data_IF_105388514387
#
_entry.id   IF_105388514387
#
_cell.length_a   1.000
_cell.length_b   1.000
_cell.length_c   1.000
_cell.angle_alpha   90.00
_cell.angle_beta   90.00
_cell.angle_gamma   90.00
#
_symmetry.space_group_name_H-M   'P 1'
#
loop_
_entity.id
_entity.type
_entity.pdbx_description
1 polymer ?
#
# COMPACT_ATOMS: atom_id res chain seq x y z
N UNK A 1 -28.54 14.76 15.97
CA UNK A 1 -27.37 15.44 14.94
C UNK A 1 -26.14 14.69 14.79
N UNK A 2 -26.28 13.52 14.15
CA UNK A 2 -25.15 12.78 14.43
C UNK A 2 -23.88 13.30 13.33
N UNK A 3 -22.60 13.72 14.18
CA UNK A 3 -21.68 13.77 13.44
C UNK A 3 -20.74 12.50 12.38
N UNK A 4 -20.92 13.15 11.50
CA UNK A 4 -20.56 11.94 10.02
C UNK A 4 -19.02 11.60 10.61
N UNK A 5 -18.76 10.88 11.00
CA UNK A 5 -17.46 10.93 11.05
C UNK A 5 -16.31 10.09 9.67
N UNK A 6 -15.88 11.07 9.28
CA UNK A 6 -15.12 11.03 7.66
C UNK A 6 -13.94 10.63 8.06
N UNK A 7 -13.24 10.79 8.71
CA UNK A 7 -11.78 10.61 8.92
C UNK A 7 -11.65 9.62 10.32
N UNK A 8 -11.02 8.84 10.43
CA UNK A 8 -10.10 7.86 11.41
C UNK A 8 -8.76 7.76 11.46
N UNK A 9 -8.83 8.53 12.34
CA UNK A 9 -7.22 8.58 12.75
C UNK A 9 -6.63 7.53 13.99
N UNK A 10 -6.00 6.70 14.30
CA UNK A 10 -5.86 5.70 14.97
C UNK A 10 -4.01 5.53 15.71
N UNK A 11 -3.54 5.65 16.97
CA UNK A 11 -2.44 5.70 17.08
C UNK A 11 -2.23 4.39 18.44
N UNK A 12 -1.47 3.99 18.68
CA UNK A 12 -1.46 3.09 19.81
C UNK A 12 0.14 4.00 19.84
N UNK A 13 0.02 4.61 21.39
CA UNK A 13 1.33 4.82 22.25
C UNK A 13 2.11 3.87 23.01
N UNK A 14 3.39 4.21 22.90
CA UNK A 14 4.23 3.15 23.27
C UNK A 14 4.53 3.86 24.89
N UNK A 15 3.55 3.08 25.96
CA UNK A 15 4.00 3.87 27.63
C UNK A 15 4.33 2.84 28.04
N UNK A 16 5.78 2.30 27.99
CA UNK A 16 7.03 2.16 28.15
C UNK A 16 6.34 0.64 28.92
N UNK A 17 6.48 -0.51 27.90
CA UNK A 17 7.01 -2.10 28.86
C UNK A 17 5.82 -3.10 28.23
N UNK A 18 5.57 -2.92 26.62
CA UNK A 18 4.92 -3.11 25.56
C UNK A 18 3.68 -2.80 24.84
N UNK A 19 3.96 -3.10 23.90
CA UNK A 19 3.41 -2.21 21.96
C UNK A 19 2.27 -2.85 22.95
N UNK A 20 1.21 -1.49 22.63
CA UNK A 20 -0.33 -1.95 23.43
C UNK A 20 -1.10 -2.01 21.77
N UNK A 21 -1.20 -3.29 20.85
CA UNK A 21 -2.15 -3.56 19.93
C UNK A 21 -3.06 -2.96 19.69
N UNK A 22 -3.69 -2.17 19.02
CA UNK A 22 -4.86 -1.54 18.40
C UNK A 22 -5.53 -3.11 18.41
N UNK A 23 -6.41 -3.76 18.86
CA UNK A 23 -6.93 -5.47 19.11
C UNK A 23 -8.48 -5.05 19.46
N UNK A 24 -8.36 -3.67 20.30
CA UNK A 24 -10.26 -3.09 20.98
C UNK A 24 -10.72 -2.49 19.27
N UNK A 25 -9.51 -2.41 18.21
CA UNK A 25 -10.70 -2.08 16.95
C UNK A 25 -11.50 -3.59 16.27
N UNK A 26 -10.89 -5.00 17.19
CA UNK A 26 -12.82 -5.76 16.82
C UNK A 26 -13.20 -5.66 17.41
N UNK A 27 -13.49 -5.02 18.41
CA UNK A 27 -14.59 -5.08 19.25
C UNK A 27 -15.86 -3.45 18.70
N UNK A 28 -15.51 -3.14 17.31
CA UNK A 28 -16.11 -1.95 16.59
C UNK A 28 -17.25 -2.33 16.61
N UNK A 29 -18.20 -2.37 17.19
CA UNK A 29 -19.96 -2.74 16.67
C UNK A 29 -20.15 -2.75 15.06
N UNK A 30 -20.25 -1.41 14.80
CA UNK A 30 -20.56 -0.13 13.77
C UNK A 30 -19.26 0.34 13.14
N UNK A 31 -18.59 0.44 11.78
CA UNK A 31 -18.02 1.19 11.85
C UNK A 31 -18.31 3.11 10.98
N UNK A 32 -18.22 4.01 11.17
CA UNK A 32 -18.57 4.93 10.55
C UNK A 32 -18.61 4.59 9.28
N UNK A 33 -19.61 4.09 9.14
CA UNK A 33 -20.59 3.81 7.35
C UNK A 33 -19.62 4.88 6.46
N UNK A 34 -19.85 6.02 6.38
CA UNK A 34 -19.12 7.57 5.79
C UNK A 34 -17.56 7.56 5.58
N UNK A 35 -16.59 7.10 6.26
CA UNK A 35 -15.15 6.94 6.31
C UNK A 35 -14.98 6.51 5.13
N UNK A 36 -14.37 8.08 4.69
CA UNK A 36 -13.54 8.08 3.62
C UNK A 36 -11.95 8.01 3.57
N UNK A 37 -11.43 8.36 4.74
CA UNK A 37 -9.79 8.20 4.98
C UNK A 37 -9.74 7.62 6.41
N UNK A 38 -9.07 6.55 6.24
CA UNK A 38 -8.64 5.71 7.46
C UNK A 38 -7.24 5.87 7.57
N UNK A 39 -6.43 6.48 9.08
CA UNK A 39 -5.29 5.82 9.33
C UNK A 39 -5.16 5.13 10.20
N UNK A 40 -3.93 3.89 10.40
CA UNK A 40 -4.27 3.24 11.50
C UNK A 40 -2.38 3.12 11.65
N UNK A 41 -2.12 3.17 12.68
CA UNK A 41 -0.71 3.36 12.94
C UNK A 41 -0.66 2.52 14.27
N UNK A 42 -0.22 1.93 14.32
CA UNK A 42 0.40 0.58 15.34
C UNK A 42 0.38 -0.88 15.40
N UNK A 43 0.80 -1.83 16.07
CA UNK A 43 0.41 -2.96 15.70
C UNK A 43 -0.76 -3.79 16.00
N UNK A 44 -1.13 -4.55 15.44
CA UNK A 44 -2.73 -5.42 14.88
C UNK A 44 -2.80 -6.76 14.53
N UNK A 45 -3.44 -7.69 14.90
CA UNK A 45 -3.15 -8.95 15.09
C UNK A 45 -3.90 -9.44 13.24
N UNK A 46 -4.81 -8.51 12.58
CA UNK A 46 -5.55 -8.22 11.55
C UNK A 46 -6.19 -7.06 11.35
N UNK A 47 -6.46 -6.92 9.94
CA UNK A 47 -7.57 -5.89 10.00
C UNK A 47 -8.54 -6.18 10.39
N UNK A 48 -9.81 -5.38 10.68
CA UNK A 48 -10.86 -5.48 11.42
C UNK A 48 -11.73 -6.16 10.04
N UNK A 49 -13.04 -7.06 11.14
CA UNK A 49 -13.60 -7.38 9.67
C UNK A 49 -14.81 -6.21 9.36
N UNK A 50 -14.86 -5.20 10.22
CA UNK A 50 -16.08 -3.99 9.56
C UNK A 50 -14.85 -3.49 8.75
N UNK A 51 -13.23 -3.09 8.46
CA UNK A 51 -13.00 -2.32 7.27
C UNK A 51 -13.62 -2.81 5.53
N UNK A 52 -13.81 -4.07 5.87
CA UNK A 52 -14.44 -4.59 3.89
C UNK A 52 -15.82 -3.72 3.98
N UNK A 53 -16.41 -3.71 5.16
CA UNK A 53 -18.18 -3.01 5.31
C UNK A 53 -17.73 -1.30 4.94
N UNK A 54 -16.50 -0.77 4.58
CA UNK A 54 -16.35 0.50 4.53
C UNK A 54 -16.84 1.15 2.91
N UNK A 55 -17.76 1.17 2.33
CA UNK A 55 -18.07 1.58 1.03
C UNK A 55 -17.92 2.92 0.53
N UNK A 56 -17.55 4.13 1.16
CA UNK A 56 -16.90 5.11 1.50
C UNK A 56 -15.25 5.25 0.93
N UNK A 57 -15.22 4.49 1.70
CA UNK A 57 -13.15 4.54 2.07
C UNK A 57 -12.12 4.72 0.73
N UNK A 58 -11.91 6.07 0.48
CA UNK A 58 -11.17 6.40 -0.66
C UNK A 58 -9.83 6.19 -0.42
N UNK A 59 -9.17 6.59 0.84
CA UNK A 59 -7.82 6.28 0.85
C UNK A 59 -7.61 5.72 2.54
N UNK A 60 -6.87 4.84 2.60
CA UNK A 60 -5.98 4.10 3.61
C UNK A 60 -4.72 3.93 3.97
N UNK A 61 -4.25 4.81 4.86
CA UNK A 61 -2.84 4.67 5.36
C UNK A 61 -2.36 3.93 6.58
N UNK A 62 -1.54 2.93 6.38
CA UNK A 62 -0.75 1.95 7.67
C UNK A 62 0.13 2.02 7.93
N UNK A 63 0.70 2.39 9.14
CA UNK A 63 1.81 2.50 10.16
C UNK A 63 2.68 1.51 11.29
N UNK A 64 3.23 0.78 11.02
CA UNK A 64 3.36 -0.28 12.10
C UNK A 64 2.79 -1.11 12.64
N UNK A 65 1.24 -1.58 11.67
CA UNK A 65 0.57 -2.72 12.06
C UNK A 65 1.07 -4.24 11.71
N UNK A 66 2.39 -4.22 10.97
CA UNK A 66 2.81 -5.33 11.29
C UNK A 66 1.97 -6.71 10.60
N UNK A 67 1.30 -6.30 9.42
CA UNK A 67 0.21 -7.27 8.97
C UNK A 67 0.89 -8.48 8.29
N UNK A 68 0.39 -9.38 7.70
CA UNK A 68 0.59 -9.82 6.38
C UNK A 68 -0.18 -9.22 5.12
N UNK A 69 1.25 -9.08 3.99
CA UNK A 69 1.02 -8.36 2.79
C UNK A 69 -0.74 -9.08 1.99
N UNK A 70 -0.92 -10.13 2.09
CA UNK A 70 -2.00 -10.61 1.77
C UNK A 70 -3.09 -10.67 2.40
N UNK A 71 -3.37 -10.22 3.78
CA UNK A 71 -4.13 -10.26 4.74
C UNK A 71 -4.68 -8.61 4.31
N UNK A 72 -3.47 -7.88 4.36
CA UNK A 72 -4.11 -6.39 4.01
C UNK A 72 -4.67 -6.13 2.90
N UNK A 73 -3.99 -6.71 1.58
CA UNK A 73 -4.52 -6.74 0.15
C UNK A 73 -5.41 -7.09 -0.36
N UNK A 74 -5.79 -8.19 0.44
CA UNK A 74 -7.34 -9.33 0.30
C UNK A 74 -8.26 -8.91 1.27
N UNK A 75 -8.06 -8.07 2.33
CA UNK A 75 -9.35 -7.47 2.71
C UNK A 75 -9.69 -5.67 2.17
N UNK A 76 -8.65 -5.02 1.59
CA UNK A 76 -8.57 -3.87 0.76
C UNK A 76 -9.33 -4.26 -0.42
N UNK A 77 -8.90 -5.22 -1.04
CA UNK A 77 -9.22 -5.59 -2.62
C UNK A 77 -10.89 -5.24 -2.97
N UNK A 78 -11.75 -5.50 -2.29
CA UNK A 78 -13.01 -5.83 -2.47
C UNK A 78 -14.24 -4.25 -2.20
N UNK A 79 -13.02 -3.46 -1.74
CA UNK A 79 -13.50 -2.02 -1.13
C UNK A 79 -13.69 -1.01 -2.43
N UNK A 80 -15.20 -0.67 -2.97
CA UNK A 80 -15.51 0.11 -4.53
C UNK A 80 -15.37 1.36 -4.04
N UNK A 81 -14.82 2.19 -3.73
CA UNK A 81 -14.50 3.25 -3.29
C UNK A 81 -12.83 3.53 -3.60
N UNK A 82 -12.25 2.64 -2.70
CA UNK A 82 -10.49 2.55 -2.36
C UNK A 82 -9.73 3.51 -3.72
N UNK A 83 -9.81 4.51 -3.66
CA UNK A 83 -8.42 5.10 -4.51
C UNK A 83 -7.13 5.14 -4.51
N UNK A 84 -6.83 4.90 -2.96
CA UNK A 84 -5.23 5.11 -2.48
C UNK A 84 -5.01 4.09 -1.29
N UNK A 85 -4.09 3.18 -1.41
CA UNK A 85 -3.27 2.85 -0.19
C UNK A 85 -2.02 3.36 -0.35
N UNK A 86 -1.57 3.36 1.03
CA UNK A 86 -0.35 3.67 2.02
C UNK A 86 0.32 3.06 2.59
N UNK A 87 1.11 2.32 2.73
CA UNK A 87 2.08 1.15 3.48
C UNK A 87 3.29 2.11 3.70
N UNK A 88 3.15 2.91 4.84
CA UNK A 88 4.35 3.09 6.08
C UNK A 88 5.43 1.80 6.07
N UNK A 89 5.70 2.54 7.08
CA UNK A 89 7.05 1.88 7.74
C UNK A 89 6.45 0.77 8.72
N UNK A 90 6.70 -0.76 8.52
CA UNK A 90 6.43 -1.44 9.43
C UNK A 90 4.98 -1.79 9.48
N UNK A 91 4.25 -1.64 8.00
CA UNK A 91 3.09 -2.29 8.18
C UNK A 91 2.76 -3.66 7.78
N UNK A 92 3.69 -4.33 7.14
CA UNK A 92 3.57 -5.29 6.83
C UNK A 92 4.87 -6.35 6.65
N UNK A 93 4.91 -7.67 7.14
CA UNK A 93 5.87 -8.53 7.76
C UNK A 93 7.15 -9.04 6.35
N UNK A 94 6.14 -9.58 5.63
CA UNK A 94 6.57 -10.11 4.32
C UNK A 94 8.08 -9.68 3.44
N UNK A 95 8.47 -10.51 3.39
CA UNK A 95 9.98 -10.35 2.23
C UNK A 95 9.37 -9.93 0.81
N UNK A 96 8.12 -10.10 0.63
CA UNK A 96 7.41 -10.00 -0.76
C UNK A 96 6.32 -9.59 -0.40
N UNK A 97 5.74 -8.57 -1.14
CA UNK A 97 4.01 -7.61 -0.94
C UNK A 97 3.54 -8.50 -2.81
N UNK A 98 2.95 -9.12 -2.49
CA UNK A 98 2.40 -9.62 -3.85
C UNK A 98 0.94 -9.03 -3.85
N UNK A 99 0.55 -8.54 -5.19
CA UNK A 99 -0.40 -8.33 -5.53
C UNK A 99 -0.86 -9.29 -6.85
N UNK A 100 -1.71 -10.11 -5.80
CA UNK A 100 -1.84 -11.20 -6.73
C UNK A 100 -3.04 -11.09 -7.79
N UNK A 101 -3.44 -11.82 -8.46
CA UNK A 101 -4.76 -12.19 -9.63
C UNK A 101 -5.80 -11.48 -9.37
N UNK A 102 -6.06 -12.54 -8.20
CA UNK A 102 -7.45 -12.37 -7.61
C UNK A 102 -7.80 -11.07 -6.39
N UNK A 103 -7.08 -10.58 -6.13
CA UNK A 103 -7.24 -9.21 -5.73
C UNK A 103 -7.73 -7.95 -6.58
N UNK A 104 -9.13 -8.28 -6.93
CA UNK A 104 -9.78 -6.99 -7.24
C UNK A 104 -9.87 -5.70 -6.96
N UNK A 105 -8.98 -5.26 -7.38
CA UNK A 105 -9.13 -3.66 -6.74
C UNK A 105 -10.15 -2.84 -8.00
N UNK A 106 -11.48 -1.98 -7.83
CA UNK A 106 -12.00 -1.61 -8.79
C UNK A 106 -12.32 -0.68 -9.04
N UNK A 107 -11.63 0.44 -8.34
CA UNK A 107 -11.46 1.99 -8.35
C UNK A 107 -10.14 2.30 -8.09
N UNK A 108 -9.02 1.81 -7.87
CA UNK A 108 -7.18 1.95 -6.96
C UNK A 108 -6.68 2.74 -8.39
N UNK A 109 -6.05 4.12 -8.10
CA UNK A 109 -5.74 4.48 -8.59
C UNK A 109 -4.01 4.65 -8.41
N UNK A 110 -3.88 5.13 -6.84
CA UNK A 110 -2.54 5.14 -6.20
C UNK A 110 -2.02 4.03 -5.02
N UNK A 111 -0.82 3.65 -5.58
CA UNK A 111 -0.55 2.38 -4.25
C UNK A 111 1.12 2.96 -3.88
N UNK A 112 1.61 3.33 -2.55
CA UNK A 112 2.34 3.92 -2.01
C UNK A 112 3.22 2.86 -1.30
N UNK A 113 4.40 2.37 -1.31
CA UNK A 113 4.88 1.47 -0.10
C UNK A 113 6.08 2.23 -0.05
N UNK A 114 6.19 2.79 0.99
CA UNK A 114 7.00 3.57 1.89
C UNK A 114 7.77 3.03 2.70
N UNK A 115 8.64 1.87 2.88
CA UNK A 115 9.32 1.39 3.71
C UNK A 115 10.34 1.43 3.75
N UNK A 116 11.31 1.51 4.75
CA UNK A 116 13.45 1.35 4.51
C UNK A 116 13.00 0.04 5.19
N UNK A 117 12.43 -0.59 5.66
CA UNK A 117 13.07 -2.49 6.05
C UNK A 117 13.66 -3.14 5.04
N UNK A 118 14.58 -3.54 5.29
CA UNK A 118 16.06 -4.68 4.91
C UNK A 118 15.17 -5.94 4.25
N UNK A 119 14.01 -6.63 5.54
CA UNK A 119 13.51 -7.67 4.97
C UNK A 119 12.70 -7.65 3.83
N UNK A 120 12.06 -6.46 3.66
CA UNK A 120 11.07 -6.31 2.46
C UNK A 120 11.80 -5.88 1.21
N UNK A 121 11.54 -7.08 0.35
CA UNK A 121 12.41 -7.03 -1.09
C UNK A 121 12.07 -6.94 -1.94
N UNK A 122 10.61 -7.40 -2.53
CA UNK A 122 10.04 -7.57 -3.81
C UNK A 122 8.72 -6.82 -3.55
N UNK A 123 8.60 -6.27 -4.10
CA UNK A 123 6.94 -6.12 -4.85
C UNK A 123 6.54 -6.39 -6.27
N UNK A 124 5.43 -7.30 -5.97
CA UNK A 124 5.17 -8.27 -7.31
C UNK A 124 3.54 -7.79 -7.63
N UNK A 125 3.85 -8.03 -9.10
CA UNK A 125 2.29 -7.53 -9.40
C UNK A 125 2.08 -8.74 -10.61
N UNK A 126 1.21 -9.30 -10.17
CA UNK A 126 0.36 -10.73 -11.14
C UNK A 126 -0.10 -10.47 -12.10
N UNK A 127 -0.04 -11.30 -13.04
CA UNK A 127 -0.66 -10.57 -14.29
C UNK A 127 -2.37 -10.52 -14.21
N UNK A 128 -3.14 -9.44 -14.56
CA UNK A 128 -4.74 -9.19 -13.97
C UNK A 128 -4.59 -8.08 -13.03
N UNK A 129 -3.60 -8.43 -12.44
CA UNK A 129 -3.24 -7.46 -10.88
C UNK A 129 -3.77 -5.98 -11.25
N UNK A 130 -4.77 -5.17 -10.13
CA UNK A 130 -3.99 -3.62 -10.17
C UNK A 130 -4.40 -2.85 -11.33
N UNK A 131 -5.32 -3.50 -12.01
CA UNK A 131 -5.48 -2.88 -14.05
C UNK A 131 -5.55 -1.20 -13.85
N UNK A 132 -6.20 -0.81 -13.21
CA UNK A 132 -6.21 0.53 -12.58
C UNK A 132 -5.70 1.40 -12.07
N UNK A 133 -4.71 0.91 -11.90
CA UNK A 133 -3.51 1.49 -10.99
C UNK A 133 -2.84 2.90 -11.65
N UNK A 134 -2.58 3.87 -11.56
CA UNK A 134 -2.35 5.31 -12.21
C UNK A 134 -0.83 5.70 -11.98
N UNK A 135 -0.76 5.14 -10.58
CA UNK A 135 0.59 5.64 -9.97
C UNK A 135 0.91 4.99 -8.99
N UNK A 136 2.23 4.38 -8.84
CA UNK A 136 3.22 3.99 -7.72
C UNK A 136 4.10 4.54 -7.40
N UNK A 137 4.38 4.64 -6.45
CA UNK A 137 5.66 4.85 -5.65
C UNK A 137 6.35 3.58 -4.27
N UNK A 138 7.52 3.57 -4.51
CA UNK A 138 8.02 2.30 -4.07
C UNK A 138 9.42 3.44 -3.41
N UNK A 139 9.89 2.82 -2.47
CA UNK A 139 11.09 3.57 -1.36
C UNK A 139 12.01 2.01 -1.30
N UNK A 140 13.15 2.35 -2.43
CA UNK A 140 14.33 2.07 -2.04
C UNK A 140 15.13 2.19 -1.01
N UNK A 141 15.26 1.76 0.44
CA UNK A 141 15.84 1.47 1.65
C UNK A 141 17.72 1.64 1.45
N UNK A 142 18.02 1.13 2.54
CA UNK A 142 19.69 0.64 1.83
C UNK A 142 19.74 -0.52 1.29
N UNK A 143 19.18 -1.34 1.36
CA UNK A 143 19.18 -2.86 0.63
C UNK A 143 18.71 -3.20 -1.00
N UNK A 144 18.73 -4.08 -1.33
CA UNK A 144 18.37 -4.40 -2.52
C UNK A 144 16.96 -4.85 -2.35
N UNK A 145 15.79 -3.80 -3.34
CA UNK A 145 14.66 -4.25 -3.54
C UNK A 145 14.15 -4.11 -5.13
N UNK A 146 13.30 -4.92 -5.58
CA UNK A 146 12.81 -4.60 -6.89
C UNK A 146 11.21 -4.78 -7.09
N UNK A 147 10.82 -4.78 -8.31
CA UNK A 147 9.78 -4.41 -8.86
C UNK A 147 9.58 -5.23 -9.84
N UNK A 148 8.70 -6.46 -9.55
CA UNK A 148 8.23 -7.61 -10.88
C UNK A 148 6.69 -6.95 -11.56
N UNK A 149 6.99 -7.86 -12.47
CA UNK A 149 5.46 -7.56 -13.18
C UNK A 149 4.77 -6.24 -13.62
N UNK A 150 5.72 -5.05 -13.42
CA UNK A 150 5.25 -4.03 -13.70
C UNK A 150 4.34 -3.87 -15.37
N UNK A 151 4.48 -4.68 -16.46
CA UNK A 151 4.55 -4.71 -17.63
C UNK A 151 2.66 -5.37 -17.64
N UNK A 152 2.73 -5.75 -16.53
CA UNK A 152 1.22 -6.39 -16.13
C UNK A 152 0.04 -5.09 -15.83
N UNK A 153 0.54 -4.03 -15.11
CA UNK A 153 0.14 -2.50 -14.66
C UNK A 153 -0.71 -1.82 -16.34
N UNK A 154 -1.26 -2.32 -16.71
CA UNK A 154 -2.01 -1.29 -17.95
C UNK A 154 -2.05 0.07 -17.82
N UNK A 155 -2.15 0.37 -16.42
CA UNK A 155 -2.72 1.84 -16.11
C UNK A 155 -1.90 2.69 -16.03
N UNK A 156 -1.03 2.11 -15.73
CA UNK A 156 0.15 2.89 -14.70
C UNK A 156 0.84 3.94 -15.46
N UNK A 157 0.70 5.21 -15.18
CA UNK A 157 1.27 6.57 -15.91
C UNK A 157 2.25 7.08 -15.10
N UNK A 158 2.28 6.57 -13.89
CA UNK A 158 3.51 7.81 -13.54
C UNK A 158 4.05 6.20 -11.85
N UNK A 159 5.36 6.50 -12.02
CA UNK A 159 6.37 5.66 -10.81
C UNK A 159 7.46 6.75 -10.61
N UNK A 160 6.90 6.66 -8.95
CA UNK A 160 7.89 7.36 -8.00
C UNK A 160 8.71 6.81 -7.62
N UNK A 161 10.04 6.39 -7.94
CA UNK A 161 11.29 5.67 -7.10
C UNK A 161 11.67 6.75 -6.12
N UNK A 162 11.15 6.78 -4.33
CA UNK A 162 11.77 7.10 -2.96
C UNK A 162 13.38 6.31 -2.81
N UNK A 163 14.15 7.71 -2.60
CA UNK A 163 15.63 7.01 -2.26
C UNK A 163 16.71 7.46 -2.76
N UNK A 164 17.82 7.35 -2.06
CA UNK A 164 19.06 8.14 -2.80
C UNK A 164 19.22 7.71 -4.31
N UNK A 165 19.77 8.00 -4.61
CA UNK A 165 20.73 8.13 -6.42
C UNK A 165 21.59 6.68 -6.28
N UNK A 166 22.60 6.94 -5.07
CA UNK A 166 23.68 5.86 -5.61
C UNK A 166 23.25 4.48 -5.46
N UNK A 167 21.95 4.43 -4.63
CA UNK A 167 21.28 3.32 -4.86
C UNK A 167 21.13 1.91 -5.74
N UNK A 168 21.99 1.23 -6.60
CA UNK A 168 22.51 0.45 -7.57
C UNK A 168 20.97 -0.77 -7.47
N UNK A 169 20.00 -0.83 -6.79
CA UNK A 169 18.65 -1.38 -7.37
C UNK A 169 17.59 -0.27 -7.77
N UNK A 170 18.03 0.80 -6.74
CA UNK A 170 17.10 1.92 -7.43
C UNK A 170 17.23 2.62 -8.89
N UNK A 171 18.54 2.52 -9.13
CA UNK A 171 18.97 2.90 -10.44
C UNK A 171 18.75 2.01 -11.67
N UNK A 172 19.04 0.29 -11.41
CA UNK A 172 18.50 -0.66 -11.84
C UNK A 172 17.00 -0.88 -12.44
N UNK A 173 16.30 -0.60 -11.30
CA UNK A 173 14.77 -0.35 -11.13
C UNK A 173 13.77 0.94 -12.01
N UNK A 174 14.81 2.05 -12.09
CA UNK A 174 14.78 2.89 -13.17
C UNK A 174 15.00 2.52 -14.51
N UNK A 175 15.92 2.05 -14.97
CA UNK A 175 16.30 1.73 -16.03
C UNK A 175 15.07 0.44 -16.37
N UNK A 176 15.13 -0.30 -15.65
CA UNK A 176 13.87 -1.48 -16.24
C UNK A 176 12.29 -0.83 -16.61
N UNK A 177 12.08 -0.30 -15.57
CA UNK A 177 11.03 1.04 -15.70
C UNK A 177 10.95 2.18 -17.26
N UNK A 178 12.30 2.53 -17.37
CA UNK A 178 12.43 3.65 -18.74
C UNK A 178 12.18 2.45 -19.68
N UNK A 179 12.87 1.19 -19.88
CA UNK A 179 12.90 0.12 -20.90
C UNK A 179 11.48 -0.79 -21.40
N UNK A 180 10.55 -1.17 -20.13
CA UNK A 180 8.56 -0.87 -20.35
C UNK A 180 8.22 0.07 -20.77
N UNK A 181 8.67 1.51 -20.51
CA UNK A 181 7.89 2.87 -20.79
C UNK A 181 8.00 2.92 -22.23
N UNK A 182 9.35 2.49 -22.63
CA UNK A 182 9.44 2.72 -24.22
C UNK A 182 8.69 1.00 -24.93
N UNK A 183 8.64 0.12 -24.59
CA UNK A 183 7.42 -0.63 -25.35
C UNK A 183 5.86 -0.65 -25.24
N UNK A 184 5.49 0.45 -24.67
CA UNK A 184 4.33 0.87 -24.23
C UNK A 184 3.76 1.68 -24.84
N UNK A 185 2.74 1.77 -25.65
CA UNK A 185 1.76 3.06 -26.11
C UNK A 185 1.74 4.01 -25.45
N UNK A 186 1.19 3.67 -24.19
CA UNK A 186 1.32 4.98 -23.73
C UNK A 186 2.57 5.00 -22.62
N UNK A 187 3.28 6.07 -22.87
CA UNK A 187 4.41 6.44 -21.83
C UNK A 187 4.62 6.55 -20.09
N UNK A 188 5.23 5.58 -19.51
CA UNK A 188 5.17 5.85 -18.33
C UNK A 188 6.08 6.89 -17.84
N UNK A 189 5.75 7.87 -16.36
CA UNK A 189 7.10 8.95 -16.35
C UNK A 189 7.20 8.78 -15.43
N UNK A 190 8.54 8.03 -15.18
CA UNK A 190 9.59 7.77 -14.22
C UNK A 190 9.91 8.77 -13.48
N UNK A 191 9.96 9.14 -12.12
CA UNK A 191 10.56 10.59 -11.50
C UNK A 191 11.47 9.25 -10.01
N UNK A 192 12.80 9.86 -9.88
CA UNK A 192 13.67 10.26 -8.60
C UNK A 192 13.51 10.77 -7.78
N UNK A 193 12.97 10.32 -6.64
CA UNK A 193 12.89 11.66 -5.15
C UNK A 193 13.67 11.12 -4.28
N UNK A 194 14.50 12.18 -4.16
CA UNK A 194 15.15 11.69 -2.31
C UNK A 194 14.24 12.87 -1.34
#
# INVERSE_FOLDING_TARGET
MGRHLQILALYSMDSGGGIQKLNFLHDIPLPPLLLRFARIAGAIDRLPDWVKLLRDLTEINLTSTELRGDQILGVLCVLPSLLSITLWRNSYTDSELVARAEFQFPVLKKLSVVSDLDEQKVLRFEQGSMSKLETLEYRFGKMDKTIIGVEHLTGLKQVNLLGNRDNPALTRTEEELKSESNKRSSKIKVEVKE
#
